data_IF_016648485340
#
_entry.id   IF_016648485340
#
_cell.length_a   1.000
_cell.length_b   1.000
_cell.length_c   1.000
_cell.angle_alpha   90.00
_cell.angle_beta   90.00
_cell.angle_gamma   90.00
#
_symmetry.space_group_name_H-M   'P 1'
#
loop_
_entity.id
_entity.type
_entity.pdbx_description
1 polymer ?
#
# COMPACT_ATOMS: atom_id res chain seq x y z
N UNK A 1 -6.40 30.15 7.07
CA UNK A 1 -6.33 28.51 8.08
C UNK A 1 -5.10 28.06 7.91
N UNK A 2 -4.31 27.54 8.77
CA UNK A 2 -2.86 26.99 7.90
C UNK A 2 -2.96 25.47 8.75
N UNK A 3 -3.03 24.73 7.52
CA UNK A 3 -2.96 23.07 8.02
C UNK A 3 -1.18 22.52 7.76
N UNK A 4 -1.33 22.51 8.80
CA UNK A 4 0.67 21.66 9.24
C UNK A 4 -0.04 19.96 8.96
N UNK A 5 0.54 19.54 8.03
CA UNK A 5 0.67 18.51 7.98
C UNK A 5 2.13 17.62 7.77
N UNK A 6 1.89 16.22 8.09
CA UNK A 6 3.10 15.29 7.95
C UNK A 6 3.10 14.26 7.06
N UNK A 7 3.13 14.39 6.06
CA UNK A 7 3.43 12.99 4.99
C UNK A 7 4.59 11.61 5.91
N UNK A 8 4.05 10.66 6.13
CA UNK A 8 5.24 9.52 6.50
C UNK A 8 4.97 8.36 5.30
N UNK A 9 5.82 7.90 5.10
CA UNK A 9 6.12 6.39 4.60
C UNK A 9 6.56 5.30 5.43
N UNK A 10 6.24 4.60 5.75
CA UNK A 10 5.69 3.17 6.57
C UNK A 10 5.24 3.80 8.09
N UNK A 11 4.38 2.93 8.32
CA UNK A 11 3.76 2.82 9.80
C UNK A 11 4.70 1.44 10.26
N UNK A 12 4.74 1.39 11.55
CA UNK A 12 5.69 0.57 12.76
C UNK A 12 5.45 -1.25 12.45
N UNK A 13 3.97 -1.21 11.56
CA UNK A 13 3.10 -2.50 11.27
C UNK A 13 2.98 -2.86 9.80
N UNK A 14 2.66 -1.10 9.57
CA UNK A 14 2.39 -1.57 7.89
C UNK A 14 2.80 -0.32 6.44
N UNK A 15 3.35 -1.01 5.48
CA UNK A 15 3.93 0.08 4.42
C UNK A 15 2.83 0.97 4.15
N UNK A 16 2.68 1.77 3.85
CA UNK A 16 1.56 3.26 3.40
C UNK A 16 2.02 4.60 3.92
N UNK A 17 1.24 5.14 3.08
CA UNK A 17 1.09 6.94 2.81
C UNK A 17 0.48 7.32 3.96
N UNK A 18 0.67 7.94 5.33
CA UNK A 18 0.14 8.53 6.58
C UNK A 18 0.33 9.60 6.25
N UNK A 19 -1.08 10.26 6.45
CA UNK A 19 -1.18 11.67 6.52
C UNK A 19 -1.26 12.22 7.67
N UNK A 20 -0.74 12.78 8.70
CA UNK A 20 -0.51 13.34 10.28
C UNK A 20 -0.68 14.37 10.25
N UNK A 21 -2.25 15.19 11.04
CA UNK A 21 -2.12 16.71 11.31
C UNK A 21 -1.91 16.93 12.49
N UNK A 22 -0.54 17.39 13.01
CA UNK A 22 0.41 18.14 13.62
C UNK A 22 -0.45 18.91 14.80
N UNK A 23 -1.14 19.58 14.75
CA UNK A 23 -2.10 20.45 15.45
C UNK A 23 -3.05 19.28 16.41
N UNK A 24 -3.74 18.60 15.46
CA UNK A 24 -4.55 17.61 16.24
C UNK A 24 -4.18 16.16 17.09
N UNK A 25 -3.42 15.67 16.32
CA UNK A 25 -2.44 14.87 16.48
C UNK A 25 -3.21 13.93 15.91
N UNK A 26 -3.79 13.81 14.49
CA UNK A 26 -4.40 12.67 13.87
C UNK A 26 -3.82 11.98 13.02
N UNK A 27 -4.21 10.66 12.92
CA UNK A 27 -3.41 10.25 11.92
C UNK A 27 -4.48 9.77 10.89
N UNK A 28 -4.34 10.03 9.93
CA UNK A 28 -5.25 9.07 8.47
C UNK A 28 -4.21 8.32 7.69
N UNK A 29 -4.87 6.92 7.68
CA UNK A 29 -3.99 6.19 5.96
C UNK A 29 -4.59 6.68 4.93
N UNK A 30 -3.83 7.20 4.18
CA UNK A 30 -4.16 7.62 2.66
C UNK A 30 -4.59 6.22 1.80
N UNK A 31 -5.61 5.89 1.27
CA UNK A 31 -5.81 5.65 -0.01
C UNK A 31 -4.60 4.66 -0.89
N UNK A 32 -3.76 3.46 -1.15
CA UNK A 32 -2.90 3.22 -1.93
C UNK A 32 -3.13 4.52 -3.60
N UNK A 33 -4.21 4.35 -4.13
CA UNK A 33 -4.21 4.96 -5.22
C UNK A 33 -3.90 6.69 -4.79
N UNK A 34 -3.90 7.12 -3.90
CA UNK A 34 -3.01 8.60 -3.63
C UNK A 34 -1.59 8.37 -3.86
N UNK A 35 -1.01 7.15 -3.96
CA UNK A 35 0.62 7.44 -3.96
C UNK A 35 1.09 7.69 -5.72
N UNK A 36 0.44 7.02 -6.43
CA UNK A 36 0.38 7.78 -7.59
C UNK A 36 0.57 8.88 -8.26
N UNK A 37 -0.64 10.07 -8.58
CA UNK A 37 -0.89 11.15 -8.48
C UNK A 37 0.68 12.13 -7.93
N UNK A 38 0.77 11.12 -6.32
CA UNK A 38 1.87 11.82 -5.83
C UNK A 38 3.30 12.03 -6.34
N UNK A 39 3.14 10.25 -6.84
CA UNK A 39 4.46 10.30 -7.03
C UNK A 39 5.00 10.71 -8.67
N UNK A 40 3.63 11.54 -9.38
CA UNK A 40 4.01 12.02 -10.87
C UNK A 40 4.38 13.51 -10.35
N UNK A 41 3.78 13.82 -9.35
CA UNK A 41 3.29 15.33 -8.67
C UNK A 41 4.67 15.83 -8.60
N UNK A 42 5.62 14.85 -7.85
CA UNK A 42 6.76 15.01 -7.50
C UNK A 42 8.01 14.78 -8.34
N UNK A 43 7.70 14.12 -9.50
CA UNK A 43 8.18 14.44 -10.97
C UNK A 43 8.40 15.82 -11.92
N UNK A 44 7.00 16.29 -11.59
CA UNK A 44 6.78 17.52 -12.39
C UNK A 44 7.50 18.47 -11.54
N UNK A 45 7.65 18.44 -9.82
CA UNK A 45 8.02 19.19 -9.14
C UNK A 45 10.03 18.96 -9.57
N UNK A 46 10.36 17.72 -10.29
CA UNK A 46 11.59 17.76 -9.99
C UNK A 46 12.22 16.92 -9.03
N UNK A 47 11.59 16.45 -8.19
CA UNK A 47 12.27 15.72 -7.13
C UNK A 47 12.28 13.98 -7.46
N UNK A 48 12.73 13.81 -8.16
CA UNK A 48 12.56 12.17 -8.93
C UNK A 48 13.22 11.05 -7.89
N UNK A 49 14.29 11.46 -7.16
CA UNK A 49 14.66 10.29 -5.68
C UNK A 49 13.27 10.06 -4.96
N UNK A 50 12.34 11.04 -4.31
CA UNK A 50 11.18 11.15 -3.83
C UNK A 50 10.16 10.27 -4.44
N UNK A 51 9.56 10.73 -5.98
CA UNK A 51 9.05 10.07 -6.60
C UNK A 51 9.40 8.37 -6.89
N UNK A 52 10.15 8.44 -7.02
CA UNK A 52 11.06 7.13 -7.32
C UNK A 52 10.38 6.11 -5.87
N UNK A 53 10.87 6.46 -4.99
CA UNK A 53 10.60 6.23 -3.41
C UNK A 53 9.04 5.69 -3.23
N UNK A 54 8.29 7.12 -3.54
CA UNK A 54 7.07 6.82 -3.50
C UNK A 54 6.16 5.84 -4.55
N UNK A 55 6.67 5.68 -5.80
CA UNK A 55 6.25 4.43 -6.93
C UNK A 55 6.60 3.56 -6.57
N UNK A 56 7.61 3.30 -5.46
CA UNK A 56 8.01 1.84 -5.47
C UNK A 56 6.84 1.42 -4.12
N UNK A 57 6.42 2.05 -2.78
CA UNK A 57 5.84 2.18 -1.99
C UNK A 57 4.35 1.79 -2.56
N UNK A 58 3.59 2.69 -3.61
CA UNK A 58 2.72 1.94 -4.60
C UNK A 58 2.71 0.52 -4.62
N UNK A 59 3.69 0.33 -5.56
CA UNK A 59 3.70 -1.06 -6.17
C UNK A 59 3.70 -2.05 -5.06
N UNK A 60 4.42 -1.72 -3.76
CA UNK A 60 3.85 -2.57 -2.99
C UNK A 60 2.91 -2.92 -2.29
N UNK A 61 1.94 -1.53 -2.27
CA UNK A 61 0.92 -1.57 -1.78
C UNK A 61 -0.48 -2.12 -2.22
N UNK A 62 -0.11 -1.89 -3.85
CA UNK A 62 -0.51 -2.56 -4.78
C UNK A 62 -0.49 -3.90 -4.96
N UNK A 63 0.66 -4.59 -4.54
CA UNK A 63 0.76 -5.65 -4.26
C UNK A 63 0.16 -6.70 -3.18
N UNK A 64 0.26 -6.01 -2.12
CA UNK A 64 -0.51 -6.36 -0.88
C UNK A 64 -1.93 -6.28 -1.13
N UNK A 65 -2.79 -5.33 -1.58
CA UNK A 65 -3.69 -5.23 -1.79
C UNK A 65 -4.33 -6.49 -2.81
N UNK A 66 -3.77 -6.76 -3.49
CA UNK A 66 -4.28 -8.03 -4.74
C UNK A 66 -3.55 -9.56 -4.06
N UNK A 67 -2.86 -9.45 -2.64
CA UNK A 67 -2.46 -10.84 -2.23
C UNK A 67 -3.98 -10.81 -1.23
N UNK A 68 -4.38 -9.66 -0.60
CA UNK A 68 -5.12 -9.70 0.16
C UNK A 68 -7.02 -9.62 -0.62
N UNK A 69 -7.20 -9.43 -1.68
CA UNK A 69 -7.97 -10.10 -2.43
C UNK A 69 -7.64 -11.67 -3.18
N UNK A 70 -7.19 -11.74 -3.26
CA UNK A 70 -6.71 -13.51 -3.66
C UNK A 70 -6.96 -14.13 -2.69
N UNK A 71 -6.72 -14.06 -1.31
CA UNK A 71 -6.65 -14.31 -0.26
C UNK A 71 -8.21 -14.92 0.04
N UNK A 72 -8.63 -13.37 -0.28
CA UNK A 72 -10.39 -13.10 -0.16
C UNK A 72 -11.49 -14.47 -1.00
N UNK A 73 -10.66 -14.30 -2.21
CA UNK A 73 -11.15 -15.39 -3.59
C UNK A 73 -10.78 -16.92 -2.89
N UNK A 74 -9.71 -17.34 -2.37
CA UNK A 74 -9.41 -18.52 -1.46
C UNK A 74 -9.86 -18.54 0.23
N UNK A 75 -10.61 -17.94 0.55
CA UNK A 75 -11.76 -17.91 1.50
C UNK A 75 -13.36 -17.85 0.48
N UNK A 76 -13.56 -18.06 -0.17
CA UNK A 76 -14.97 -17.54 -0.61
C UNK A 76 -16.02 -19.03 -0.77
N UNK A 77 -15.69 -19.41 0.07
CA UNK A 77 -17.03 -20.55 -0.06
C UNK A 77 -16.85 -22.16 0.61
N UNK A 78 -15.54 -22.88 0.13
CA UNK A 78 -15.14 -24.33 0.28
C UNK A 78 -14.05 -25.12 0.79
N UNK A 79 -12.74 -24.28 1.02
CA UNK A 79 -11.59 -24.88 1.30
C UNK A 79 -11.44 -25.19 2.78
N UNK A 80 -11.10 -26.25 3.12
CA UNK A 80 -10.24 -27.27 4.21
C UNK A 80 -8.98 -26.40 4.30
N UNK A 81 -8.39 -26.53 5.53
CA UNK A 81 -7.48 -25.63 5.58
C UNK A 81 -6.00 -25.76 4.82
N UNK A 82 -5.69 -27.65 4.63
CA UNK A 82 -4.95 -27.86 3.42
C UNK A 82 -4.93 -26.87 1.72
N UNK A 83 -6.19 -26.93 1.66
CA UNK A 83 -6.90 -26.55 0.07
C UNK A 83 -6.66 -25.24 0.22
N UNK A 84 -7.30 -23.87 1.77
CA UNK A 84 -6.50 -22.87 1.32
C UNK A 84 -5.20 -22.55 1.95
N UNK A 85 -4.20 -23.55 2.26
CA UNK A 85 -2.51 -23.06 2.39
C UNK A 85 -1.86 -23.46 0.91
N UNK A 86 -2.69 -24.59 0.15
CA UNK A 86 -1.94 -24.86 -1.68
C UNK A 86 -2.65 -23.53 -1.98
N UNK A 87 -3.83 -22.54 -1.91
CA UNK A 87 -4.26 -21.96 -2.42
C UNK A 87 -3.26 -20.33 -2.92
N UNK A 88 -3.03 -20.51 -1.13
CA UNK A 88 -2.08 -19.01 -1.27
C UNK A 88 -0.60 -18.87 -2.10
N UNK A 89 0.00 -20.57 -1.80
CA UNK A 89 1.70 -21.02 -2.63
C UNK A 89 1.37 -20.68 -3.92
N UNK A 90 0.13 -21.13 -4.32
CA UNK A 90 -0.32 -20.84 -5.70
C UNK A 90 -0.06 -19.53 -6.37
N UNK A 91 -0.81 -18.72 -5.15
CA UNK A 91 -0.89 -16.97 -5.65
C UNK A 91 0.07 -16.55 -5.15
N UNK A 92 1.19 -17.01 -4.24
CA UNK A 92 2.58 -16.39 -4.40
C UNK A 92 3.21 -16.79 -5.47
N UNK A 93 3.33 -17.70 -6.14
CA UNK A 93 4.26 -17.83 -6.96
C UNK A 93 3.69 -17.54 -8.31
N UNK A 94 2.73 -17.13 -8.51
CA UNK A 94 2.41 -16.20 -9.62
C UNK A 94 2.56 -14.73 -9.80
N UNK A 95 2.45 -14.40 -8.15
CA UNK A 95 2.54 -13.39 -8.00
C UNK A 95 3.37 -12.26 -7.84
N UNK A 96 4.73 -13.70 -7.93
CA UNK A 96 6.35 -13.47 -8.10
C UNK A 96 7.21 -13.58 -9.39
N UNK A 97 6.14 -14.45 -10.20
CA UNK A 97 6.68 -14.35 -11.77
C UNK A 97 6.23 -13.13 -12.35
#
# INVERSE_FOLDING_TARGET
MELDLRLSLGGEDQPGLWLEDRKAGRRVRLPAAALRPLAEALREAGEEELAARISALHRAAVAAQRLEEARQRCMDLTYSQEEYRRCLELLREELQG
#
